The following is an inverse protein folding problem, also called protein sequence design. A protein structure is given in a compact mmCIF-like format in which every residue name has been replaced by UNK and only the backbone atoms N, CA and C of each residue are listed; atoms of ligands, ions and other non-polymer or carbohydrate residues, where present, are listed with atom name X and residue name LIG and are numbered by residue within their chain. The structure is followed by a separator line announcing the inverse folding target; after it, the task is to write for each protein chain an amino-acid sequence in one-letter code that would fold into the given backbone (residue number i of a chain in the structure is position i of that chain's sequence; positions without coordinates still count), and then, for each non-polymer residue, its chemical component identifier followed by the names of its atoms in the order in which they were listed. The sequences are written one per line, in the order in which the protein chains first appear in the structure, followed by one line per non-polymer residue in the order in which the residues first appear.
data_IF_829631993111
#
_entry.id   IF_829631993111
#
_cell.length_a   1.000
_cell.length_b   1.000
_cell.length_c   1.000
_cell.angle_alpha   90.00
_cell.angle_beta   90.00
_cell.angle_gamma   90.00
#
_symmetry.space_group_name_H-M   'P 1'
#
loop_
_entity.id
_entity.type
_entity.pdbx_description
1 polymer ?
#
# COMPACT_ATOMS: atom_id res chain seq x y z
N UNK A 1 43.28 -8.99 -28.43
CA UNK A 1 41.64 -8.89 -27.42
C UNK A 1 41.56 -7.72 -27.06
N UNK A 2 40.79 -6.49 -27.23
CA UNK A 2 40.54 -5.43 -26.83
C UNK A 2 39.90 -5.73 -25.31
N UNK A 3 40.33 -5.15 -24.33
CA UNK A 3 39.72 -5.24 -23.25
C UNK A 3 38.71 -4.10 -22.85
N UNK A 4 37.10 -4.05 -23.39
CA UNK A 4 36.43 -3.00 -23.01
C UNK A 4 36.32 -2.35 -21.99
N UNK A 5 36.09 -1.28 -21.91
CA UNK A 5 36.20 -0.48 -19.82
C UNK A 5 34.69 -1.18 -19.77
N UNK A 6 35.25 -1.58 -18.61
CA UNK A 6 33.72 -1.52 -17.63
C UNK A 6 32.95 -0.57 -17.42
N UNK A 7 31.55 -0.76 -18.31
CA UNK A 7 30.76 0.07 -18.41
C UNK A 7 30.24 0.22 -16.82
N UNK A 8 29.92 1.37 -16.30
CA UNK A 8 28.99 1.41 -15.52
C UNK A 8 27.75 0.62 -15.48
N UNK A 9 27.81 -0.41 -15.09
CA UNK A 9 26.42 -0.74 -14.86
C UNK A 9 25.61 -0.20 -14.15
N UNK A 10 24.25 -0.02 -14.66
CA UNK A 10 23.34 1.02 -14.38
C UNK A 10 22.83 0.29 -13.04
N UNK A 11 22.65 0.73 -11.77
CA UNK A 11 22.16 0.27 -10.80
C UNK A 11 20.45 0.96 -10.48
N UNK A 12 19.82 0.75 -10.15
CA UNK A 12 18.69 1.20 -9.71
C UNK A 12 18.09 1.05 -8.08
N UNK A 13 17.54 1.88 -7.71
CA UNK A 13 17.15 1.54 -6.28
C UNK A 13 15.51 1.93 -6.27
N UNK A 14 15.09 0.40 -5.50
CA UNK A 14 13.63 0.51 -5.00
C UNK A 14 13.16 0.55 -3.88
N UNK A 15 12.29 1.61 -3.14
CA UNK A 15 11.79 1.44 -1.78
C UNK A 15 10.83 0.69 -1.69
N UNK A 16 10.78 -0.46 -0.76
CA UNK A 16 9.36 -1.64 -0.79
C UNK A 16 9.06 -0.73 0.59
N UNK A 17 7.58 -0.82 0.87
CA UNK A 17 7.27 -0.71 1.77
C UNK A 17 5.44 -1.66 1.93
N UNK A 18 5.09 -1.39 3.33
CA UNK A 18 4.06 -2.21 3.27
C UNK A 18 3.97 -4.32 3.55
N UNK A 19 2.98 -4.41 2.99
CA UNK A 19 3.59 -6.02 3.37
C UNK A 19 4.87 -6.43 2.58
N UNK A 20 5.43 -5.78 1.66
CA UNK A 20 6.36 -6.45 1.50
C UNK A 20 8.03 -5.96 2.29
N UNK A 21 7.75 -5.77 3.27
CA UNK A 21 8.83 -5.52 4.70
C UNK A 21 8.73 -6.80 4.95
N UNK A 22 8.12 -7.97 4.95
CA UNK A 22 8.25 -9.20 5.30
C UNK A 22 8.63 -10.41 4.60
N UNK A 23 9.63 -10.96 5.56
CA UNK A 23 11.02 -11.57 4.27
C UNK A 23 10.70 -13.05 3.52
N UNK A 24 9.21 -13.43 3.98
CA UNK A 24 8.67 -14.68 3.13
C UNK A 24 7.69 -13.59 1.65
N UNK A 25 6.96 -12.54 2.16
CA UNK A 25 6.79 -11.62 1.04
C UNK A 25 7.70 -11.09 -0.09
N UNK A 26 8.69 -11.07 0.46
CA UNK A 26 9.72 -10.24 -0.04
C UNK A 26 10.32 -11.30 -1.16
N UNK A 27 10.78 -12.20 -0.63
CA UNK A 27 11.27 -13.84 -1.65
C UNK A 27 10.52 -14.15 -2.34
N UNK A 28 8.95 -14.36 -2.23
CA UNK A 28 7.98 -14.13 -3.43
C UNK A 28 8.03 -13.54 -4.50
N UNK A 29 8.38 -12.01 -4.10
CA UNK A 29 8.82 -10.57 -4.90
C UNK A 29 9.49 -10.95 -5.65
N UNK A 30 11.08 -11.11 -5.09
CA UNK A 30 12.18 -10.57 -5.74
C UNK A 30 12.45 -12.37 -6.31
N UNK A 31 11.72 -13.24 -6.54
CA UNK A 31 12.04 -14.69 -6.77
C UNK A 31 13.37 -15.09 -6.49
N UNK A 32 14.09 -15.26 -7.81
CA UNK A 32 15.50 -15.55 -8.24
C UNK A 32 16.18 -14.21 -7.99
N UNK A 33 15.69 -12.90 -8.02
CA UNK A 33 16.60 -12.08 -7.90
C UNK A 33 17.14 -11.86 -6.95
N UNK A 34 18.51 -11.28 -6.91
CA UNK A 34 19.22 -10.87 -5.57
C UNK A 34 19.67 -9.37 -5.80
N UNK A 35 19.07 -8.68 -4.16
CA UNK A 35 19.49 -6.95 -4.63
C UNK A 35 20.59 -7.10 -4.04
N UNK A 36 21.61 -6.45 -4.64
CA UNK A 36 23.19 -5.57 -4.66
C UNK A 36 22.96 -5.26 -3.18
N UNK A 37 22.47 -4.46 -2.22
CA UNK A 37 22.37 -3.88 -1.11
C UNK A 37 20.95 -3.54 -0.84
N UNK A 38 20.56 -3.53 0.45
CA UNK A 38 19.44 -2.91 1.05
C UNK A 38 19.77 -2.16 1.97
N UNK A 39 18.97 -1.28 2.31
CA UNK A 39 19.18 -0.17 3.64
C UNK A 39 17.61 0.61 3.79
N UNK A 40 17.75 0.50 4.90
CA UNK A 40 16.46 1.11 5.97
C UNK A 40 16.62 2.35 5.62
N UNK A 41 15.40 3.49 4.77
CA UNK A 41 15.25 4.40 4.56
C UNK A 41 14.11 5.12 5.41
N UNK A 42 14.54 6.61 5.26
CA UNK A 42 13.28 7.53 5.45
C UNK A 42 12.85 8.13 4.70
N UNK A 43 11.30 8.46 3.80
CA UNK A 43 10.66 9.35 2.93
C UNK A 43 10.07 10.31 3.50
N UNK A 44 10.92 11.46 3.07
CA UNK A 44 10.53 12.85 4.08
C UNK A 44 9.16 13.14 3.11
N UNK A 45 8.97 12.97 1.77
CA UNK A 45 7.93 13.35 1.22
C UNK A 45 6.87 12.18 0.92
N UNK A 46 6.77 11.32 1.88
CA UNK A 46 6.38 10.04 1.50
C UNK A 46 5.10 9.35 3.03
N UNK A 47 3.53 9.64 3.32
CA UNK A 47 3.15 8.82 4.15
C UNK A 47 2.66 7.55 3.91
N UNK A 48 3.21 6.55 4.91
CA UNK A 48 2.00 5.54 4.48
C UNK A 48 0.72 5.43 4.50
N UNK A 49 0.06 4.98 3.62
CA UNK A 49 -1.84 5.45 3.76
C UNK A 49 -2.17 3.65 3.34
N UNK A 50 -3.16 3.42 3.79
CA UNK A 50 -3.86 2.10 3.47
C UNK A 50 -5.47 2.33 2.57
N UNK A 51 -5.65 3.41 1.82
CA UNK A 51 -6.07 4.03 0.93
C UNK A 51 -6.37 3.40 -0.38
N UNK A 52 -6.10 1.86 -0.63
CA UNK A 52 -6.31 0.98 -1.92
C UNK A 52 -7.49 -0.03 -1.64
N UNK A 53 -8.33 0.04 -2.11
CA UNK A 53 -9.37 -0.71 -1.74
C UNK A 53 -9.37 -2.14 -2.02
N UNK A 54 -9.34 -3.13 -1.49
CA UNK A 54 -8.86 -4.71 -1.91
C UNK A 54 -10.72 -5.27 -2.09
N UNK A 55 -10.92 -6.71 -1.78
CA UNK A 55 -11.67 -7.40 -2.17
C UNK A 55 -12.22 -7.18 -0.30
N UNK A 56 -13.96 -6.97 -0.68
CA UNK A 56 -14.77 -6.93 0.48
C UNK A 56 -14.22 -8.17 1.27
N UNK A 57 -14.65 -7.90 2.47
CA UNK A 57 -14.62 -9.43 3.44
C UNK A 57 -13.54 -10.39 3.47
N UNK A 58 -12.35 -10.04 2.48
CA UNK A 58 -11.17 -10.76 2.28
C UNK A 58 -9.83 -9.73 2.89
N UNK A 59 -9.41 -8.84 1.97
CA UNK A 59 -8.76 -7.73 2.10
C UNK A 59 -8.92 -6.43 1.74
N UNK A 60 -9.89 -6.35 2.92
CA UNK A 60 -10.75 -4.38 2.89
C UNK A 60 -9.81 -3.76 1.91
N UNK A 61 -8.17 -3.41 2.51
CA UNK A 61 -7.34 -2.64 2.32
C UNK A 61 -5.95 -2.72 2.39
N UNK A 62 -5.38 -2.06 1.02
CA UNK A 62 -3.77 -2.65 0.81
C UNK A 62 -3.44 -1.19 1.08
N UNK A 63 -2.02 -1.54 1.02
CA UNK A 63 -1.34 -0.50 1.62
C UNK A 63 -0.47 0.10 0.22
N UNK A 64 -0.61 1.41 0.69
CA UNK A 64 -0.18 2.60 -0.49
C UNK A 64 1.29 3.79 0.12
N UNK A 65 1.41 4.14 -0.71
CA UNK A 65 2.01 5.42 -0.35
C UNK A 65 1.34 6.40 -0.74
N UNK A 66 1.47 8.00 0.07
CA UNK A 66 0.64 9.01 -0.51
C UNK A 66 2.04 9.96 -0.17
N UNK A 67 2.52 10.28 -1.78
CA UNK A 67 4.26 10.99 -2.17
C UNK A 67 3.28 12.65 -2.47
N UNK A 68 3.86 13.61 -1.78
CA UNK A 68 3.49 14.69 -2.07
C UNK A 68 3.78 15.27 -3.40
N UNK A 69 2.78 16.02 -3.79
CA UNK A 69 2.75 17.03 -5.30
C UNK A 69 2.48 15.73 -6.09
N UNK A 70 2.56 14.56 -5.93
CA UNK A 70 2.28 13.27 -7.04
C UNK A 70 1.07 12.94 -6.92
N UNK A 71 0.45 12.42 -5.67
CA UNK A 71 -1.00 11.37 -5.47
C UNK A 71 -1.42 12.42 -4.28
N UNK A 72 -1.16 13.59 -3.29
CA UNK A 72 -2.08 13.93 -2.67
C UNK A 72 -3.12 15.34 -3.05
N UNK A 73 -3.30 14.83 -4.40
CA UNK A 73 -4.52 15.61 -5.22
C UNK A 73 -5.72 15.18 -4.81
N UNK A 74 -6.44 15.59 -3.40
CA UNK A 74 -7.60 15.06 -3.20
C UNK A 74 -8.77 16.48 -2.79
N UNK A 75 -9.78 15.91 -2.18
CA UNK A 75 -10.67 17.37 -2.59
C UNK A 75 -10.43 18.14 -1.02
N UNK A 76 -9.36 18.28 -0.53
CA UNK A 76 -9.21 19.09 0.37
C UNK A 76 -8.01 20.19 -0.37
N UNK A 77 -8.14 20.37 -1.51
CA UNK A 77 -7.60 21.12 -2.60
C UNK A 77 -8.64 22.30 -2.56
N UNK A 78 -9.88 21.96 -3.00
CA UNK A 78 -11.14 22.73 -3.38
C UNK A 78 -11.59 23.12 -2.07
N UNK A 79 -11.44 22.83 -0.67
CA UNK A 79 -12.24 23.45 -0.22
C UNK A 79 -11.00 24.62 0.59
N UNK A 80 -9.81 24.52 -0.20
CA UNK A 80 -8.65 25.50 0.22
C UNK A 80 -8.85 26.98 -0.99
N UNK A 81 -9.26 26.14 -2.68
CA UNK A 81 -9.36 27.36 -3.16
C UNK A 81 -7.88 27.45 -3.74
N UNK A 82 -7.91 27.61 -5.15
CA UNK A 82 -7.12 27.94 -6.50
C UNK A 82 -5.83 28.69 -5.84
N UNK A 83 -5.51 29.82 -4.84
CA UNK A 83 -5.01 31.36 -4.28
C UNK A 83 -4.08 30.61 -3.15
N UNK A 84 -4.11 29.01 -2.96
CA UNK A 84 -3.41 28.85 -1.66
C UNK A 84 -2.18 28.70 -2.17
N UNK A 85 -0.92 28.99 -1.56
CA UNK A 85 0.18 28.37 -1.79
C UNK A 85 0.50 26.96 -1.36
N UNK A 86 0.60 25.70 -2.10
CA UNK A 86 0.75 24.89 -2.07
C UNK A 86 1.65 24.18 -0.40
N UNK A 87 3.29 24.93 0.12
CA UNK A 87 2.64 24.86 1.69
C UNK A 87 2.37 25.35 2.24
N UNK A 88 1.66 26.40 2.27
CA UNK A 88 0.60 26.38 3.33
C UNK A 88 -0.34 26.01 3.33
N UNK A 89 -1.05 25.08 2.16
CA UNK A 89 -2.26 24.56 1.88
C UNK A 89 -2.20 23.16 2.61
N UNK A 90 -0.79 22.50 2.48
CA UNK A 90 -0.48 20.94 3.30
C UNK A 90 0.01 21.19 4.55
N UNK A 91 -0.49 22.82 5.07
CA UNK A 91 -0.45 22.73 6.71
C UNK A 91 -1.40 22.87 7.48
N UNK A 92 -2.70 23.33 6.18
CA UNK A 92 -4.13 23.22 6.87
C UNK A 92 -4.59 22.18 7.52
N UNK A 93 -5.79 22.20 8.09
CA UNK A 93 -6.53 21.04 8.75
C UNK A 93 -6.97 20.31 8.03
N UNK A 94 -7.50 20.90 6.93
CA UNK A 94 -8.37 20.10 5.83
C UNK A 94 -7.43 18.83 5.15
N UNK A 95 -6.19 19.32 5.06
CA UNK A 95 -5.02 18.75 4.63
C UNK A 95 -4.59 17.47 5.71
N UNK A 96 -4.03 17.46 6.63
CA UNK A 96 -4.33 16.84 8.03
C UNK A 96 -5.20 15.75 8.64
N UNK A 97 -6.52 15.86 7.69
CA UNK A 97 -7.49 15.38 8.15
C UNK A 97 -7.35 14.16 6.97
N UNK A 98 -7.49 14.94 5.59
CA UNK A 98 -7.30 13.98 4.66
C UNK A 98 -6.30 12.70 4.56
N UNK A 99 -4.67 13.37 5.10
CA UNK A 99 -3.95 12.34 5.10
C UNK A 99 -4.08 12.02 6.33
N UNK A 100 -4.87 11.87 7.83
CA UNK A 100 -5.53 10.91 8.46
C UNK A 100 -6.47 10.12 8.49
N UNK A 101 -7.25 10.25 7.52
CA UNK A 101 -8.40 9.38 7.11
C UNK A 101 -7.47 8.26 6.38
N UNK A 102 -6.76 8.04 5.60
CA UNK A 102 -6.09 6.87 5.14
C UNK A 102 -4.42 5.88 5.38
N UNK A 103 -3.71 7.40 6.75
CA UNK A 103 -2.73 6.58 6.93
C UNK A 103 -2.92 6.44 8.92
N UNK A 104 -4.13 6.80 9.50
CA UNK A 104 -4.32 6.73 10.64
C UNK A 104 -5.98 5.83 10.75
N UNK A 105 -5.86 4.84 10.15
CA UNK A 105 -7.32 3.62 10.01
C UNK A 105 -7.99 3.22 11.90
N UNK A 106 -9.06 3.77 11.93
CA UNK A 106 -9.72 3.56 12.60
C UNK A 106 -9.28 4.68 14.49
N UNK A 107 -9.01 5.59 13.92
CA UNK A 107 -8.58 6.56 15.00
C UNK A 107 -9.17 7.78 14.96
N UNK A 108 -9.94 8.41 15.66
CA UNK A 108 -10.39 9.59 15.90
C UNK A 108 -9.79 10.57 15.51
N UNK A 109 -10.04 11.91 14.75
CA UNK A 109 -8.70 12.83 14.31
C UNK A 109 -8.79 13.61 15.82
N UNK A 110 -7.57 13.80 15.77
CA UNK A 110 -7.35 14.62 17.19
C UNK A 110 -7.00 16.10 16.90
N UNK A 111 -7.38 16.59 15.80
CA UNK A 111 -7.11 17.77 15.34
C UNK A 111 -5.41 18.17 14.98
N UNK A 112 -4.63 17.33 15.49
CA UNK A 112 -3.14 16.97 14.69
C UNK A 112 -2.76 15.83 14.30
N UNK A 113 -1.56 15.62 13.18
CA UNK A 113 -1.33 14.38 12.53
C UNK A 113 -0.49 14.27 14.05
N UNK A 114 -0.99 12.39 13.89
CA UNK A 114 -0.49 12.20 15.46
C UNK A 114 1.08 12.39 15.97
N UNK A 115 1.08 12.71 16.55
CA UNK A 115 2.42 13.10 17.77
C UNK A 115 4.01 12.85 17.45
N UNK A 116 3.74 11.69 16.53
CA UNK A 116 5.05 11.04 15.76
C UNK A 116 4.92 11.87 14.77
N UNK A 117 4.04 11.90 13.94
CA UNK A 117 4.22 12.66 12.58
C UNK A 117 4.20 14.23 12.44
N UNK A 118 4.32 14.78 13.60
CA UNK A 118 4.69 16.40 13.39
C UNK A 118 5.64 16.69 14.53
N UNK A 119 6.19 15.87 15.40
CA UNK A 119 6.92 16.47 16.18
C UNK A 119 8.52 16.09 16.05
N UNK A 120 8.44 14.73 14.77
CA UNK A 120 9.84 14.77 14.49
C UNK A 120 10.23 15.24 13.48
N UNK A 121 9.49 16.02 12.91
CA UNK A 121 10.01 16.90 11.47
C UNK A 121 10.13 16.07 10.28
N UNK A 122 9.67 14.81 10.46
CA UNK A 122 10.44 13.89 9.35
C UNK A 122 9.04 12.89 9.44
N UNK A 123 8.42 13.24 8.05
CA UNK A 123 7.11 12.63 7.50
C UNK A 123 7.87 11.31 7.05
N UNK A 124 6.56 10.39 6.76
CA UNK A 124 6.91 8.89 7.65
C UNK A 124 7.03 7.72 6.78
N UNK A 125 7.17 8.05 5.71
CA UNK A 125 7.79 6.90 4.58
C UNK A 125 8.95 6.38 4.98
N UNK A 126 8.79 5.25 5.65
CA UNK A 126 10.14 4.40 6.21
C UNK A 126 9.24 3.47 5.17
N UNK A 127 10.82 2.73 4.71
CA UNK A 127 10.51 1.61 3.80
C UNK A 127 12.30 1.37 3.70
N UNK A 128 12.78 -0.11 2.86
CA UNK A 128 13.64 -0.41 2.67
C UNK A 128 13.87 0.44 1.06
N UNK A 129 15.19 0.64 0.56
CA UNK A 129 15.43 0.89 -0.25
C UNK A 129 16.36 -0.26 -0.73
N UNK A 130 15.90 -1.20 -1.89
CA UNK A 130 16.68 -2.42 -2.44
C UNK A 130 17.34 -1.62 -3.52
N UNK A 131 18.39 -2.03 -3.81
CA UNK A 131 19.17 -1.60 -4.97
C UNK A 131 19.79 -2.93 -5.96
N UNK A 132 19.06 -2.66 -7.28
CA UNK A 132 18.90 -3.46 -8.30
C UNK A 132 19.93 -3.55 -9.47
N UNK A 133 20.08 -4.39 -9.72
CA UNK A 133 20.96 -4.63 -11.18
C UNK A 133 19.97 -4.20 -12.54
N UNK A 134 20.43 -3.54 -13.64
CA UNK A 134 19.56 -2.98 -14.83
C UNK A 134 18.94 -4.22 -15.28
N UNK A 135 19.39 -5.56 -14.86
CA UNK A 135 19.08 -6.30 -15.34
C UNK A 135 17.70 -7.13 -15.04
N UNK A 136 17.76 -6.91 -13.31
CA UNK A 136 16.47 -7.40 -12.42
C UNK A 136 15.52 -6.53 -12.62
N UNK A 137 15.62 -5.36 -12.96
CA UNK A 137 15.02 -4.12 -12.58
C UNK A 137 13.33 -4.76 -13.44
N UNK A 138 13.20 -5.35 -14.29
CA UNK A 138 11.72 -5.03 -15.20
C UNK A 138 11.30 -6.45 -14.56
N UNK A 139 12.54 -7.72 -13.78
CA UNK A 139 11.31 -8.88 -13.29
C UNK A 139 10.69 -8.35 -11.92
N UNK A 140 11.77 -7.88 -11.08
CA UNK A 140 11.23 -6.84 -9.89
C UNK A 140 9.72 -6.18 -10.19
N UNK A 141 9.74 -5.23 -11.02
CA UNK A 141 8.64 -4.29 -11.19
C UNK A 141 7.67 -5.04 -11.61
N UNK A 142 8.02 -6.23 -12.73
CA UNK A 142 6.89 -7.03 -12.91
C UNK A 142 6.35 -7.67 -11.96
N UNK A 143 6.89 -8.40 -10.97
CA UNK A 143 6.18 -8.84 -9.42
C UNK A 143 5.69 -7.62 -8.99
N UNK A 144 5.92 -6.37 -8.63
CA UNK A 144 5.43 -5.44 -8.17
C UNK A 144 4.01 -5.19 -8.11
N UNK A 145 4.14 -4.90 -9.96
CA UNK A 145 2.90 -4.69 -10.49
C UNK A 145 1.85 -5.81 -10.29
N UNK A 146 2.55 -7.07 -10.12
CA UNK A 146 1.75 -8.70 -9.74
C UNK A 146 0.92 -9.16 -8.54
N UNK A 147 1.34 -8.13 -7.48
CA UNK A 147 1.28 -8.25 -6.35
C UNK A 147 -0.17 -7.38 -6.32
N UNK A 148 -0.27 -6.69 -6.67
CA UNK A 148 -1.65 -5.64 -6.69
C UNK A 148 -2.27 -5.59 -7.94
N UNK A 149 -3.08 -6.40 -8.50
CA UNK A 149 -3.20 -6.84 -10.17
C UNK A 149 -4.31 -5.71 -10.36
N UNK A 150 -5.54 -4.91 -9.37
CA UNK A 150 -6.64 -4.20 -9.30
C UNK A 150 -6.49 -2.75 -9.40
N UNK A 151 -5.23 -1.96 -9.15
CA UNK A 151 -4.77 -0.79 -9.26
C UNK A 151 -3.80 -0.15 -10.26
N UNK A 152 -4.32 0.22 -10.98
CA UNK A 152 -3.15 1.53 -12.02
C UNK A 152 -2.30 2.11 -11.00
N UNK A 153 -1.18 1.66 -11.03
CA UNK A 153 0.26 2.40 -10.98
C UNK A 153 1.02 2.65 -11.72
N UNK A 154 2.01 4.11 -10.84
CA UNK A 154 2.71 4.54 -11.60
C UNK A 154 4.23 4.45 -9.95
N UNK A 155 5.70 4.54 -10.89
CA UNK A 155 6.67 4.74 -9.99
C UNK A 155 7.08 6.20 -10.13
N UNK A 156 7.35 6.49 -8.92
CA UNK A 156 7.37 7.68 -8.45
C UNK A 156 8.74 7.96 -8.21
N UNK A 157 10.14 9.29 -8.79
CA UNK A 157 11.37 9.06 -8.07
C UNK A 157 10.96 9.66 -6.62
N UNK A 158 11.46 9.53 -5.24
CA UNK A 158 11.45 10.32 -4.22
C UNK A 158 12.92 10.25 -3.61
N UNK A 159 12.98 11.39 -2.77
CA UNK A 159 13.87 11.70 -2.10
C UNK A 159 14.06 10.90 -0.72
N UNK A 160 15.36 9.68 -0.33
CA UNK A 160 15.65 8.96 0.68
C UNK A 160 16.71 9.00 1.36
N UNK A 161 16.76 9.06 2.56
CA UNK A 161 17.10 9.51 3.82
C UNK A 161 17.68 8.11 4.35
N UNK A 162 18.84 7.15 4.19
CA UNK A 162 19.37 6.04 5.01
C UNK A 162 19.46 6.01 6.08
N UNK A 163 19.15 5.35 7.05
CA UNK A 163 19.79 5.32 8.47
C UNK A 163 20.35 3.50 8.53
N UNK A 164 20.67 3.69 9.94
CA UNK A 164 21.10 2.35 10.70
C UNK A 164 20.64 2.15 11.94
N UNK A 165 20.97 0.97 12.61
CA UNK A 165 20.20 0.88 13.68
C UNK A 165 18.55 1.33 14.39
N UNK A 166 17.94 1.50 13.37
CA UNK A 166 16.22 1.92 13.79
C UNK A 166 16.37 3.30 14.36
N UNK A 167 17.83 4.17 14.58
CA UNK A 167 17.86 5.35 14.67
C UNK A 167 17.70 6.28 13.85
N UNK A 168 16.59 7.06 12.99
CA UNK A 168 17.08 7.88 12.49
C UNK A 168 17.88 9.26 12.40
N UNK A 169 18.24 9.65 13.42
CA UNK A 169 19.03 10.79 14.20
C UNK A 169 20.39 11.01 13.34
N UNK A 170 20.71 9.95 13.04
CA UNK A 170 21.96 9.48 12.64
C UNK A 170 22.11 9.19 11.09
N UNK A 171 21.68 9.87 10.21
CA UNK A 171 21.57 9.72 9.15
C UNK A 171 22.90 9.52 8.03
N UNK A 172 22.73 8.96 6.70
CA UNK A 172 23.91 8.25 5.79
C UNK A 172 23.47 9.35 4.75
N UNK A 173 24.08 9.47 3.77
CA UNK A 173 24.42 9.79 2.58
C UNK A 173 22.89 10.11 1.71
N UNK A 174 22.41 10.82 1.51
CA UNK A 174 20.29 11.05 0.81
C UNK A 174 20.94 10.38 -0.83
N UNK A 175 19.70 9.91 -1.17
CA UNK A 175 19.95 9.53 -2.72
C UNK A 175 18.32 9.57 -2.91
N UNK A 176 17.90 9.23 -4.33
CA UNK A 176 17.00 9.12 -4.97
C UNK A 176 16.54 7.92 -5.61
N UNK A 177 15.12 7.00 -5.13
CA UNK A 177 14.68 6.10 -5.26
C UNK A 177 13.46 5.90 -5.86
N UNK A 178 13.34 5.02 -6.49
CA UNK A 178 11.79 4.41 -7.01
C UNK A 178 10.92 4.42 -5.89
N UNK A 179 9.38 4.81 -5.78
CA UNK A 179 8.30 4.22 -4.86
C UNK A 179 7.34 4.16 -5.76
N UNK A 180 6.45 2.45 -5.79
CA UNK A 180 5.07 2.57 -6.00
C UNK A 180 4.43 3.28 -5.56
N UNK A 181 3.35 4.03 -6.60
CA UNK A 181 2.31 4.81 -5.94
C UNK A 181 0.69 4.20 -6.12
N UNK A 182 -0.17 4.48 -6.25
CA UNK A 182 -1.35 3.83 -6.24
C UNK A 182 -2.31 5.57 -7.23
N UNK A 183 -2.13 4.96 -8.38
CA UNK A 183 -3.00 6.32 -8.84
C UNK A 183 -4.32 6.85 -8.02
N UNK A 184 -4.52 8.32 -7.87
CA UNK A 184 -5.66 8.91 -7.30
C UNK A 184 -7.05 8.61 -7.56
N UNK A 185 -7.46 7.88 -8.54
CA UNK A 185 -8.69 7.68 -9.19
C UNK A 185 -9.07 6.39 -8.28
N UNK A 186 -8.30 5.50 -7.73
CA UNK A 186 -8.44 4.11 -6.79
C UNK A 186 -8.14 4.31 -5.83
N UNK A 187 -7.94 5.85 -5.01
CA UNK A 187 -8.06 5.59 -3.72
C UNK A 187 -9.16 5.89 -2.71
N UNK A 188 -9.33 5.46 -1.59
CA UNK A 188 -10.77 6.20 -0.88
C UNK A 188 -10.00 5.85 0.73
N UNK A 189 -10.91 6.78 0.96
CA UNK A 189 -10.68 7.29 2.55
C UNK A 189 -10.96 6.04 3.42
N UNK A 190 -10.48 5.79 4.75
CA UNK A 190 -11.46 5.50 5.73
C UNK A 190 -11.26 3.90 5.85
N UNK A 191 -10.45 3.25 4.89
CA UNK A 191 -10.41 2.19 4.87
C UNK A 191 -9.31 1.55 5.86
N UNK A 192 -9.84 0.17 6.33
CA UNK A 192 -9.25 -0.34 7.24
C UNK A 192 -8.17 -1.64 6.97
N UNK A 193 -7.43 -2.06 6.97
CA UNK A 193 -6.73 -3.54 6.71
C UNK A 193 -7.18 -4.72 7.88
N UNK A 194 -7.16 -5.89 7.22
CA UNK A 194 -7.35 -6.96 8.20
C UNK A 194 -6.11 -6.81 9.44
N UNK A 195 -6.75 -7.40 10.29
CA UNK A 195 -5.39 -7.40 11.17
C UNK A 195 -4.45 -8.51 11.08
N UNK A 196 -4.84 -9.25 10.34
CA UNK A 196 -3.41 -10.55 9.52
C UNK A 196 -2.34 -9.45 8.57
N UNK A 197 -3.25 -8.62 8.05
CA UNK A 197 -2.12 -8.06 6.85
C UNK A 197 -1.54 -6.71 7.72
N UNK A 198 -1.68 -6.40 8.83
CA UNK A 198 -1.22 -5.20 9.54
C UNK A 198 -0.18 -5.86 9.87
N UNK A 199 -0.06 -7.24 10.66
CA UNK A 199 0.76 -7.53 11.59
C UNK A 199 1.63 -8.37 10.75
N UNK A 200 1.67 -8.63 8.98
CA UNK A 200 2.76 -8.69 8.18
C UNK A 200 3.59 -7.35 8.36
N UNK A 201 2.85 -6.04 8.17
CA UNK A 201 3.62 -4.92 7.63
C UNK A 201 4.22 -4.81 9.07
N UNK A 202 3.66 -4.45 10.47
CA UNK A 202 4.01 -4.74 12.00
C UNK A 202 5.57 -5.39 11.83
N UNK A 203 5.65 -6.99 11.64
CA UNK A 203 6.45 -7.84 11.77
C UNK A 203 7.74 -7.54 10.56
N UNK A 204 7.06 -7.12 9.51
CA UNK A 204 8.42 -6.71 8.63
C UNK A 204 8.94 -5.61 8.89
N UNK A 205 8.68 -4.45 9.37
CA UNK A 205 9.25 -3.30 10.22
C UNK A 205 9.83 -3.58 11.33
N UNK A 206 9.47 -4.55 12.24
CA UNK A 206 10.43 -4.79 13.13
C UNK A 206 11.95 -5.92 12.67
N UNK A 207 11.25 -6.59 11.66
CA UNK A 207 12.37 -7.78 11.64
C UNK A 207 13.72 -6.59 10.91
N UNK A 208 13.38 -5.83 10.22
CA UNK A 208 14.52 -4.74 9.42
C UNK A 208 14.37 -3.72 9.96
N UNK A 209 13.87 -3.54 11.34
CA UNK A 209 14.86 -2.82 12.21
C UNK A 209 14.10 -1.47 11.93
N UNK A 210 13.19 -0.85 11.71
CA UNK A 210 12.46 0.28 11.44
C UNK A 210 12.49 1.02 12.85
N UNK A 211 12.39 2.36 12.20
CA UNK A 211 12.64 3.40 13.81
C UNK A 211 11.21 3.45 14.65
N UNK A 212 12.27 3.43 15.91
CA UNK A 212 10.68 3.19 16.77
C UNK A 212 9.52 4.31 16.73
N UNK A 213 9.77 5.39 16.14
CA UNK A 213 8.13 6.03 15.63
C UNK A 213 7.17 6.07 14.75
N UNK A 214 7.79 5.03 13.84
CA UNK A 214 7.14 4.54 12.93
C UNK A 214 6.95 2.71 13.44
N UNK A 215 7.14 2.22 14.44
CA UNK A 215 6.29 1.13 14.96
C UNK A 215 5.68 1.79 15.74
N UNK A 216 6.00 2.43 16.81
CA UNK A 216 4.69 2.43 17.38
C UNK A 216 3.35 3.43 17.11
N UNK A 217 3.68 4.07 15.72
CA UNK A 217 2.46 4.51 14.55
C UNK A 217 1.91 3.18 14.05
N UNK A 218 2.28 2.00 13.69
CA UNK A 218 1.99 0.88 13.92
C UNK A 218 1.32 0.16 14.61
N UNK A 219 1.57 -0.19 15.28
CA UNK A 219 0.90 -0.44 16.80
C UNK A 219 -0.45 0.10 17.08
N UNK A 220 -0.71 1.48 17.01
CA UNK A 220 -1.57 2.53 17.06
C UNK A 220 -2.93 2.56 16.10
N UNK A 221 -2.49 1.69 15.07
CA UNK A 221 -3.59 1.59 13.91
C UNK A 221 -4.96 0.38 14.34
N UNK A 222 -6.20 0.62 14.10
CA UNK A 222 -7.36 -0.28 14.35
C UNK A 222 -6.96 -0.85 13.34
N UNK A 223 -6.98 -2.43 13.35
CA UNK A 223 -7.17 -2.97 12.20
C UNK A 223 -9.04 -2.89 12.07
N UNK A 224 -9.28 -3.72 10.64
CA UNK A 224 -10.71 -4.26 10.51
C UNK A 224 -11.17 -5.30 11.23
N UNK A 225 -11.81 -5.16 12.18
CA UNK A 225 -13.00 -6.22 13.18
C UNK A 225 -13.84 -6.97 12.64
N UNK A 226 -14.15 -8.22 12.01
CA UNK A 226 -15.23 -9.07 11.85
C UNK A 226 -15.96 -9.86 13.01
N UNK A 227 -17.58 -9.13 12.93
CA UNK A 227 -18.52 -9.49 13.66
C UNK A 227 -18.56 -11.11 13.70
N UNK A 228 -19.17 -11.78 14.51
CA UNK A 228 -19.90 -13.35 14.29
C UNK A 228 -20.52 -13.30 13.27
N UNK A 229 -21.71 -12.81 12.59
CA UNK A 229 -22.32 -12.48 11.62
C UNK A 229 -21.44 -12.15 10.54
N UNK A 230 -20.75 -11.89 10.58
CA UNK A 230 -19.98 -11.06 9.17
C UNK A 230 -18.72 -11.88 8.77
N UNK A 231 -18.42 -12.70 9.92
CA UNK A 231 -17.09 -14.32 10.00
C UNK A 231 -18.06 -15.03 8.82
N UNK A 232 -19.38 -15.56 9.18
CA UNK A 232 -20.06 -16.27 8.59
C UNK A 232 -20.63 -16.24 7.06
N UNK A 233 -21.08 -15.00 6.81
CA UNK A 233 -21.34 -14.37 5.75
C UNK A 233 -20.18 -14.64 5.10
N UNK A 234 -18.53 -14.00 5.53
CA UNK A 234 -17.01 -14.28 4.63
C UNK A 234 -17.17 -15.29 4.33
N UNK A 235 -17.39 -16.80 5.21
CA UNK A 235 -17.12 -18.07 4.87
C UNK A 235 -18.44 -18.71 4.20
N UNK A 236 -18.80 -18.48 4.35
CA UNK A 236 -20.58 -18.54 2.70
C UNK A 236 -19.81 -17.85 1.84
N UNK A 237 -20.06 -16.90 1.77
CA UNK A 237 -18.63 -16.03 0.24
C UNK A 237 -17.69 -17.18 -0.25
N UNK A 238 -16.94 -16.98 0.72
CA UNK A 238 -15.71 -18.13 0.23
C UNK A 238 -16.34 -19.41 -0.42
N UNK A 239 -17.05 -20.02 0.34
CA UNK A 239 -17.45 -21.34 -0.03
C UNK A 239 -18.40 -21.16 -1.30
N UNK A 240 -19.09 -20.06 -1.40
CA UNK A 240 -19.70 -20.18 -2.64
C UNK A 240 -18.84 -19.65 -3.89
N UNK A 241 -17.83 -19.01 -3.85
CA UNK A 241 -17.05 -18.31 -4.75
C UNK A 241 -15.98 -19.35 -4.82
N UNK A 242 -15.15 -19.96 -4.09
CA UNK A 242 -14.56 -20.74 -4.41
C UNK A 242 -14.46 -22.13 -5.71
N UNK A 243 -15.58 -22.76 -5.74
CA UNK A 243 -15.65 -23.43 -7.17
C UNK A 243 -15.56 -22.68 -8.36
N UNK A 244 -16.02 -21.96 -8.38
CA UNK A 244 -16.32 -21.07 -9.63
C UNK A 244 -14.69 -20.29 -10.03
N UNK A 245 -13.92 -20.06 -8.58
CA UNK A 245 -12.66 -19.46 -8.49
C UNK A 245 -11.37 -20.57 -9.16
N UNK A 246 -11.72 -21.90 -8.35
CA UNK A 246 -10.98 -23.53 -9.01
C UNK A 246 -11.29 -23.60 -10.63
N UNK A 247 -12.64 -23.77 -11.42
CA UNK A 247 -13.28 -23.69 -12.58
C UNK A 247 -12.30 -22.70 -13.43
N UNK A 248 -12.37 -21.64 -13.04
CA UNK A 248 -11.51 -20.35 -14.17
C UNK A 248 -10.37 -19.94 -13.91
N UNK A 249 -9.13 -20.53 -12.87
CA UNK A 249 -7.86 -20.05 -12.57
C UNK A 249 -6.82 -21.80 -12.30
N UNK A 250 -7.77 -22.66 -12.26
CA UNK A 250 -6.97 -24.18 -12.27
C UNK A 250 -6.34 -24.50 -13.68
N UNK A 251 -7.49 -24.40 -14.81
CA UNK A 251 -7.09 -24.95 -15.77
C UNK A 251 -5.93 -24.26 -16.73
N UNK A 252 -6.33 -22.75 -16.19
CA UNK A 252 -5.49 -21.49 -17.31
C UNK A 252 -3.92 -22.00 -16.45
N UNK A 253 -3.66 -22.73 -15.60
CA UNK A 253 -1.93 -22.26 -14.75
C UNK A 253 -1.89 -24.34 -15.23
N UNK A 254 -2.79 -24.83 -15.24
CA UNK A 254 -2.44 -26.60 -15.42
C UNK A 254 -2.20 -26.84 -17.02
N UNK A 255 -3.25 -26.40 -18.12
CA UNK A 255 -2.91 -26.79 -19.64
C UNK A 255 -2.82 -25.45 -20.41
N UNK A 256 -2.64 -24.33 -20.02
CA UNK A 256 -2.14 -23.48 -20.66
C UNK A 256 -2.76 -22.87 -21.50
N UNK A 257 -3.62 -23.25 -21.91
CA UNK A 257 -5.02 -22.95 -22.81
C UNK A 257 -5.22 -21.14 -22.86
N UNK A 258 -4.86 -20.87 -23.99
CA UNK A 258 -4.73 -19.16 -24.16
C UNK A 258 -6.33 -18.87 -24.34
N UNK A 259 -7.22 -19.81 -24.79
CA UNK A 259 -8.64 -18.68 -24.94
C UNK A 259 -9.78 -18.80 -23.77
N UNK A 260 -8.72 -19.65 -22.52
CA UNK A 260 -9.20 -19.36 -21.13
C UNK A 260 -8.90 -18.53 -20.81
N UNK A 261 -7.49 -18.09 -20.55
CA UNK A 261 -7.07 -16.89 -20.39
C UNK A 261 -7.46 -15.23 -20.55
N UNK A 262 -7.79 -15.38 -22.01
CA UNK A 262 -9.08 -14.20 -22.87
C UNK A 262 -10.63 -14.07 -21.96
N UNK A 263 -11.52 -15.44 -22.37
CA UNK A 263 -12.44 -15.89 -21.42
C UNK A 263 -12.20 -14.91 -20.11
N UNK A 264 -11.31 -15.53 -19.16
CA UNK A 264 -11.45 -15.31 -17.76
C UNK A 264 -11.19 -13.62 -17.47
N UNK A 265 -9.65 -12.50 -18.73
CA UNK A 265 -10.22 -11.13 -18.43
C UNK A 265 -11.12 -10.66 -19.05
N UNK A 266 -12.10 -11.29 -19.91
CA UNK A 266 -13.25 -10.61 -19.74
C UNK A 266 -14.28 -10.83 -19.14
N UNK A 267 -14.33 -11.97 -18.50
CA UNK A 267 -15.60 -12.21 -17.38
C UNK A 267 -15.09 -11.54 -16.12
N UNK A 268 -13.80 -11.47 -15.97
CA UNK A 268 -12.86 -10.46 -14.22
C UNK A 268 -13.52 -9.09 -14.42
N UNK A 269 -13.65 -8.45 -15.98
CA UNK A 269 -13.64 -7.16 -16.31
C UNK A 269 -15.62 -7.09 -15.46
N UNK A 270 -16.37 -7.59 -16.49
CA UNK A 270 -17.63 -7.75 -15.96
C UNK A 270 -17.95 -8.22 -14.71
N UNK A 271 -18.27 -9.23 -14.03
CA UNK A 271 -17.42 -9.43 -12.59
C UNK A 271 -17.11 -8.48 -11.40
N UNK A 272 -15.78 -8.27 -12.07
CA UNK A 272 -16.15 -7.09 -10.83
C UNK A 272 -17.01 -5.90 -10.51
N UNK A 273 -17.71 -5.57 -11.88
CA UNK A 273 -18.52 -4.52 -12.26
C UNK A 273 -20.29 -5.21 -11.27
N UNK A 274 -20.05 -6.39 -11.75
CA UNK A 274 -21.72 -6.68 -10.76
C UNK A 274 -21.27 -7.03 -9.29
N UNK A 275 -20.09 -7.62 -9.21
CA UNK A 275 -19.49 -7.80 -7.77
C UNK A 275 -19.37 -6.50 -7.29
N UNK A 276 -19.23 -4.92 -7.19
CA UNK A 276 -19.38 -3.95 -6.84
C UNK A 276 -20.94 -3.75 -6.61
N UNK A 277 -21.97 -3.79 -7.78
CA UNK A 277 -23.14 -3.53 -7.42
C UNK A 277 -23.86 -4.30 -6.65
N UNK A 278 -23.51 -5.54 -6.57
CA UNK A 278 -23.90 -6.95 -5.20
C UNK A 278 -23.65 -6.46 -3.76
N UNK A 279 -22.70 -5.97 -3.73
CA UNK A 279 -21.98 -5.44 -2.75
C UNK A 279 -22.48 -4.07 -1.94
N UNK A 280 -22.64 -3.05 -3.11
CA UNK A 280 -23.48 -1.59 -2.77
C UNK A 280 -24.90 -2.07 -2.23
N UNK A 281 -25.43 -2.88 -2.99
CA UNK A 281 -26.75 -3.51 -2.72
C UNK A 281 -26.84 -4.59 -0.96
N UNK A 282 -26.27 -5.25 -0.92
CA UNK A 282 -26.07 -5.84 0.33
C UNK A 282 -25.17 -5.39 1.99
N UNK A 283 -24.05 -4.12 1.73
CA UNK A 283 -23.78 -3.46 2.60
C UNK A 283 -24.40 -2.72 3.51
N UNK A 284 -25.90 -2.31 3.44
CA UNK A 284 -27.10 -2.39 4.78
C UNK A 284 -27.07 -3.39 5.62
N UNK A 285 -27.15 -4.60 5.23
CA UNK A 285 -27.05 -6.07 6.08
C UNK A 285 -26.09 -6.72 6.47
N UNK A 286 -24.79 -6.86 5.79
CA UNK A 286 -23.45 -7.24 6.13
C UNK A 286 -22.62 -6.75 6.50
N UNK A 287 -23.17 -4.81 6.35
CA UNK A 287 -21.76 -4.29 6.79
C UNK A 287 -20.64 -3.69 5.48
N UNK A 288 -20.25 -2.69 5.79
CA UNK A 288 -19.67 -2.00 4.41
C UNK A 288 -18.63 -2.86 3.89
N UNK A 289 -17.78 -4.07 4.35
CA UNK A 289 -16.74 -4.86 4.11
C UNK A 289 -15.68 -4.55 4.23
N UNK A 290 -15.32 -2.76 4.26
CA UNK A 290 -14.14 -2.11 4.17
C UNK A 290 -13.65 -1.15 5.71
N UNK A 291 -14.54 -1.20 6.50
CA UNK A 291 -14.30 -0.51 7.62
C UNK A 291 -15.58 -0.67 8.84
N UNK A 292 -14.82 -0.77 10.18
CA UNK A 292 -16.00 -1.12 11.15
C UNK A 292 -17.24 -0.40 11.84
N UNK A 293 -18.09 -0.97 11.97
CA UNK A 293 -19.52 -0.43 11.78
C UNK A 293 -19.79 0.84 12.77
N UNK A 294 -19.33 0.45 13.70
CA UNK A 294 -19.24 1.45 15.11
C UNK A 294 -18.43 3.02 15.02
N UNK A 295 -17.84 3.03 13.90
CA UNK A 295 -16.69 4.51 13.33
C UNK A 295 -17.63 4.93 12.27
N UNK A 296 -18.60 3.95 11.50
CA UNK A 296 -19.63 4.70 10.39
C UNK A 296 -20.51 5.32 10.99
N UNK A 297 -20.97 5.12 12.42
CA UNK A 297 -22.23 5.75 12.71
C UNK A 297 -21.44 7.51 13.63
N UNK A 298 -19.99 7.80 13.64
CA UNK A 298 -19.64 8.89 14.44
C UNK A 298 -19.47 9.80 13.51
N UNK A 299 -19.45 9.07 11.97
CA UNK A 299 -19.51 10.22 10.96
C UNK A 299 -20.45 10.81 10.42
N UNK A 300 -21.98 9.99 10.27
CA UNK A 300 -22.92 10.42 9.74
C UNK A 300 -23.98 11.17 11.02
#
# INVERSE_FOLDING_TARGET
MAVLPSGELGTRRLVLYGPHLYPPRLAQLLRSTQPISSSTVVVPDAYLAFDVPGVPFLEPAFANAIVKGYNDDGDWREELGEKAKDADARQSTAYKQWVWDRSCTGMEFGGSLPPNLEASGVQFGHGIAYELSEQDWPIVLSAVAAASPSTPSSLVPVHCIPYAGGDPSNPSEPFTAHIRVAKPACQAASLQPTQQYLNLVLRGAFFNTLSREYLAHLILLRPYTLSPLQKLTRTLLRLLLLPSFLIFHVPSKLFGIPAWARLERALGSVGARTLWKLEASVRGFVGSGYRNADEAKKTA
#
